data_IF_046937289866
#
_entry.id   IF_046937289866
#
_cell.length_a   1.000
_cell.length_b   1.000
_cell.length_c   1.000
_cell.angle_alpha   90.00
_cell.angle_beta   90.00
_cell.angle_gamma   90.00
#
_symmetry.space_group_name_H-M   'P 1'
#
loop_
_entity.id
_entity.type
_entity.pdbx_description
1 polymer ?
#
# COMPACT_ATOMS: atom_id res chain seq x y z
N UNK A 1 -1.72 -16.35 -6.04
CA UNK A 1 -1.06 -17.34 -7.14
C UNK A 1 0.37 -17.57 -7.32
N UNK A 2 1.13 -18.64 -7.35
CA UNK A 2 2.40 -19.48 -6.36
C UNK A 2 3.33 -18.21 -7.41
N UNK A 3 3.12 -17.73 -8.34
CA UNK A 3 4.06 -17.06 -9.74
C UNK A 3 4.48 -16.12 -8.53
N UNK A 4 3.43 -15.01 -8.12
CA UNK A 4 3.90 -13.94 -7.69
C UNK A 4 4.55 -14.41 -6.77
N UNK A 5 4.51 -14.97 -5.83
CA UNK A 5 5.14 -14.61 -4.62
C UNK A 5 6.42 -15.04 -4.57
N UNK A 6 6.93 -15.97 -6.01
CA UNK A 6 8.16 -16.64 -6.91
C UNK A 6 8.91 -15.38 -7.36
N UNK A 7 8.35 -14.34 -8.03
CA UNK A 7 8.50 -13.05 -8.77
C UNK A 7 9.30 -12.33 -7.44
N UNK A 8 8.65 -11.78 -6.18
CA UNK A 8 8.67 -10.92 -4.85
C UNK A 8 10.02 -12.27 -4.33
N UNK A 9 9.73 -13.19 -4.27
CA UNK A 9 11.11 -13.44 -3.67
C UNK A 9 12.41 -13.86 -4.42
N UNK A 10 12.76 -13.80 -5.74
CA UNK A 10 13.36 -13.69 -7.06
C UNK A 10 13.93 -12.19 -6.80
N UNK A 11 13.19 -10.84 -6.97
CA UNK A 11 13.35 -9.87 -6.75
C UNK A 11 14.49 -9.53 -5.84
N UNK A 12 13.54 -10.16 -4.46
CA UNK A 12 13.72 -10.12 -3.26
C UNK A 12 15.21 -10.73 -3.22
N UNK A 13 15.60 -11.89 -3.87
CA UNK A 13 17.18 -12.18 -3.79
C UNK A 13 18.30 -11.79 -4.47
N UNK A 14 17.95 -11.07 -5.95
CA UNK A 14 18.38 -9.68 -6.73
C UNK A 14 18.47 -8.65 -5.86
N UNK A 15 18.38 -7.96 -5.36
CA UNK A 15 18.35 -7.05 -4.46
C UNK A 15 19.64 -7.17 -3.30
N UNK A 16 19.25 -8.73 -2.57
CA UNK A 16 20.12 -8.53 -1.64
C UNK A 16 21.52 -9.32 -2.25
N UNK A 17 21.64 -10.44 -3.22
CA UNK A 17 22.78 -10.63 -3.76
C UNK A 17 23.78 -10.16 -5.00
N UNK A 18 23.03 -8.52 -5.37
CA UNK A 18 23.76 -8.13 -6.10
C UNK A 18 23.65 -6.46 -5.96
N UNK A 19 23.06 -6.29 -4.18
CA UNK A 19 23.21 -5.13 -4.12
C UNK A 19 22.07 -3.80 -4.98
N UNK A 20 21.77 -4.09 -5.22
CA UNK A 20 20.96 -3.47 -6.56
C UNK A 20 19.84 -2.78 -5.78
N UNK A 21 19.20 -1.48 -6.78
CA UNK A 21 17.99 -0.64 -5.80
C UNK A 21 16.80 -1.26 -6.71
N UNK A 22 16.11 -1.37 -6.22
CA UNK A 22 14.23 -1.98 -7.21
C UNK A 22 13.10 -1.06 -6.91
N UNK A 23 12.72 -0.65 -8.09
CA UNK A 23 11.11 0.22 -8.35
C UNK A 23 10.21 -0.85 -8.67
N UNK A 24 9.49 -1.50 -8.27
CA UNK A 24 8.29 -2.41 -8.48
C UNK A 24 7.06 -1.27 -8.41
N UNK A 25 6.30 -1.60 -9.28
CA UNK A 25 4.84 -1.10 -9.81
C UNK A 25 4.06 -2.24 -9.33
N UNK A 26 3.03 -2.19 -8.66
CA UNK A 26 1.74 -3.17 -8.51
C UNK A 26 0.70 -2.95 -8.34
N UNK A 27 -0.55 -3.79 -8.78
CA UNK A 27 -1.33 -3.27 -8.44
C UNK A 27 -2.07 -3.85 -7.55
N UNK A 28 -1.61 -4.88 -6.84
CA UNK A 28 -2.12 -5.94 -5.66
C UNK A 28 -1.02 -5.13 -4.73
N UNK A 29 -1.71 -3.51 -3.98
CA UNK A 29 -1.48 -3.22 -3.22
C UNK A 29 -0.77 -4.42 -1.71
N UNK A 30 -1.56 -5.40 -1.27
CA UNK A 30 -0.81 -5.96 -0.16
C UNK A 30 -0.02 -6.95 -0.75
N UNK A 31 0.67 -7.51 -1.43
CA UNK A 31 1.45 -8.14 -2.25
C UNK A 31 2.63 -7.55 -2.04
N UNK A 32 2.25 -6.30 -2.52
CA UNK A 32 3.56 -4.96 -3.02
C UNK A 32 3.71 -5.06 -1.48
N UNK A 33 3.39 -4.38 -0.66
CA UNK A 33 3.12 -4.00 0.70
C UNK A 33 3.98 -5.38 1.57
N UNK A 34 3.84 -6.47 1.54
CA UNK A 34 4.09 -7.57 2.69
C UNK A 34 5.95 -7.50 1.74
N UNK A 35 6.36 -6.74 1.05
CA UNK A 35 7.64 -6.98 0.57
C UNK A 35 8.02 -6.13 -0.15
N UNK A 36 7.87 -5.28 0.36
CA UNK A 36 8.70 -3.36 -0.18
C UNK A 36 9.52 -3.35 1.43
N UNK A 37 10.72 -2.22 1.76
CA UNK A 37 10.53 -1.70 2.40
C UNK A 37 10.54 -0.16 2.34
N UNK A 38 9.79 0.45 1.35
CA UNK A 38 9.00 1.52 1.43
C UNK A 38 8.24 1.33 0.72
N UNK A 39 7.12 2.00 0.60
CA UNK A 39 6.01 2.11 -0.67
C UNK A 39 5.49 3.44 -1.01
N UNK A 40 4.84 3.43 -2.22
CA UNK A 40 3.96 4.76 -2.21
C UNK A 40 2.49 3.89 -3.09
N UNK A 41 1.63 4.73 -2.08
CA UNK A 41 0.32 4.31 -2.71
C UNK A 41 -0.49 5.52 -3.76
N UNK A 42 -0.74 5.18 -4.94
CA UNK A 42 -1.23 5.97 -5.85
C UNK A 42 -2.41 6.10 -6.20
N UNK A 43 -3.53 6.89 -6.40
CA UNK A 43 -4.52 6.76 -6.53
C UNK A 43 -5.20 8.45 -7.79
N UNK A 44 -5.71 7.79 -8.91
CA UNK A 44 -6.27 9.06 -10.42
C UNK A 44 -4.54 10.01 -9.73
N UNK A 45 -3.58 9.31 -10.09
CA UNK A 45 -2.40 9.87 -10.60
C UNK A 45 -1.47 10.90 -9.49
N UNK A 46 -2.11 10.24 -8.02
CA UNK A 46 -1.80 10.87 -7.19
C UNK A 46 -0.86 10.14 -6.07
N UNK A 47 -0.21 10.53 -5.33
CA UNK A 47 0.46 10.12 -3.94
C UNK A 47 -0.40 10.57 -2.90
N UNK A 48 -1.41 9.56 -2.05
CA UNK A 48 -2.26 9.16 -0.96
C UNK A 48 -1.61 8.72 0.07
N UNK A 49 -0.77 8.35 -0.18
CA UNK A 49 -0.15 7.33 1.17
C UNK A 49 1.43 6.92 0.59
N UNK A 50 2.20 6.83 1.58
CA UNK A 50 3.50 6.43 1.71
C UNK A 50 4.07 6.12 3.21
N UNK A 51 4.98 5.37 2.86
CA UNK A 51 5.97 5.05 4.40
C UNK A 51 6.72 4.09 4.02
N UNK A 52 7.77 3.59 4.94
CA UNK A 52 8.17 1.85 5.49
C UNK A 52 6.89 0.88 5.71
N UNK A 53 7.41 -0.16 5.45
CA UNK A 53 6.31 -1.29 5.62
C UNK A 53 5.77 -1.45 6.83
N UNK A 54 6.03 -1.41 7.40
CA UNK A 54 5.69 -0.92 9.02
C UNK A 54 4.10 0.01 9.62
N UNK A 55 5.05 1.11 8.70
CA UNK A 55 3.89 2.10 8.95
C UNK A 55 2.64 2.07 8.06
N UNK A 56 2.95 1.27 6.64
CA UNK A 56 2.07 1.26 6.08
C UNK A 56 1.03 -0.05 6.35
N UNK A 57 1.32 -1.32 6.99
CA UNK A 57 0.84 -2.31 7.34
C UNK A 57 0.08 -1.86 8.51
N UNK A 58 0.33 -0.73 9.42
CA UNK A 58 -0.14 -0.26 10.90
C UNK A 58 -1.10 0.55 10.48
N UNK A 59 -1.07 0.99 9.48
CA UNK A 59 -2.51 2.28 9.10
C UNK A 59 -3.32 1.72 8.69
N UNK A 60 -4.70 1.80 9.96
CA UNK A 60 -6.17 1.38 9.45
C UNK A 60 -6.60 1.75 8.24
N UNK A 61 -6.35 3.02 7.35
CA UNK A 61 -7.18 3.25 6.51
C UNK A 61 -6.27 2.32 5.32
N UNK A 62 -5.14 1.92 5.07
CA UNK A 62 -4.51 1.37 4.42
C UNK A 62 -5.27 -0.50 4.45
N UNK A 63 -4.95 -0.77 5.43
CA UNK A 63 -5.59 -2.27 6.12
C UNK A 63 -7.06 -1.98 5.53
N UNK A 64 -8.22 -0.98 6.00
CA UNK A 64 -9.63 -0.92 5.55
C UNK A 64 -9.36 -0.94 4.14
N UNK A 65 -8.65 -0.56 2.96
CA UNK A 65 -8.59 -0.08 1.48
C UNK A 65 -8.10 -1.10 0.84
N UNK A 66 -6.73 -1.36 1.36
CA UNK A 66 -5.98 -1.96 0.45
C UNK A 66 -5.34 -3.41 1.19
N UNK A 67 -5.73 -4.09 2.28
CA UNK A 67 -5.58 -5.09 2.65
C UNK A 67 -6.65 -5.78 2.92
N UNK A 68 -7.71 -5.75 3.06
CA UNK A 68 -8.94 -6.09 2.93
C UNK A 68 -9.08 -6.38 4.75
N UNK A 69 -8.87 -6.17 5.31
CA UNK A 69 -9.47 -6.19 6.65
C UNK A 69 -10.65 -6.06 7.63
N UNK A 70 -11.71 -5.17 6.75
CA UNK A 70 -12.61 -4.64 6.89
C UNK A 70 -14.00 -5.37 6.15
N UNK A 71 -14.87 -5.90 6.87
CA UNK A 71 -15.51 -6.45 5.99
C UNK A 71 -16.94 -5.96 5.80
N UNK A 72 -16.67 -5.08 4.60
CA UNK A 72 -17.62 -4.19 4.27
C UNK A 72 -17.46 -4.42 2.62
N UNK A 73 -18.83 -4.20 2.60
CA UNK A 73 -18.63 -4.77 0.76
C UNK A 73 -18.60 -3.42 -0.38
N UNK A 74 -18.44 -2.31 0.46
CA UNK A 74 -18.99 -1.46 -0.63
C UNK A 74 -17.58 -0.59 0.47
N UNK A 75 -16.38 -0.57 -0.70
CA UNK A 75 -14.72 -0.38 -0.54
C UNK A 75 -15.00 1.72 -0.95
N UNK A 76 -15.16 2.50 -0.31
CA UNK A 76 -15.37 3.96 -0.44
C UNK A 76 -13.42 4.41 -0.93
N UNK A 77 -13.43 4.82 -1.73
CA UNK A 77 -12.07 5.80 -2.46
C UNK A 77 -11.60 6.63 -1.04
N UNK A 78 -10.15 5.93 -0.81
CA UNK A 78 -9.26 6.57 0.37
C UNK A 78 -9.31 8.45 0.16
N UNK A 79 -9.59 9.12 -1.34
CA UNK A 79 -9.73 10.13 -1.83
C UNK A 79 -10.79 10.65 -0.61
N UNK A 80 -11.95 10.06 -0.60
CA UNK A 80 -13.14 10.27 -0.04
C UNK A 80 -12.89 10.42 1.87
N UNK A 81 -12.11 9.65 1.84
CA UNK A 81 -11.99 9.32 3.71
C UNK A 81 -11.10 10.67 4.20
N UNK A 82 -10.00 11.22 3.44
CA UNK A 82 -9.26 12.00 3.53
C UNK A 82 -10.06 13.68 3.39
N UNK A 83 -11.10 14.04 2.48
CA UNK A 83 -12.06 14.84 2.24
C UNK A 83 -12.72 15.17 3.87
N UNK A 84 -13.53 13.44 4.39
CA UNK A 84 -14.07 13.79 5.26
C UNK A 84 -13.38 14.02 6.27
N UNK A 85 -12.28 13.57 6.91
CA UNK A 85 -11.57 14.24 8.04
C UNK A 85 -11.24 15.51 8.23
N UNK A 86 -10.97 15.96 6.90
CA UNK A 86 -10.74 17.56 6.66
C UNK A 86 -12.32 18.21 7.49
N UNK A 87 -12.95 17.36 6.80
CA UNK A 87 -14.43 18.74 6.72
C UNK A 87 -14.66 18.56 8.01
N UNK A 88 -14.55 17.60 8.71
CA UNK A 88 -14.79 17.68 10.92
C UNK A 88 -14.09 18.30 11.39
N UNK A 89 -12.95 18.69 10.65
CA UNK A 89 -11.88 19.96 11.27
C UNK A 89 -12.41 21.27 11.50
N UNK A 90 -13.32 21.44 10.46
CA UNK A 90 -13.90 22.99 10.33
C UNK A 90 -14.94 22.95 11.92
N UNK A 91 -15.53 21.91 11.95
CA UNK A 91 -16.82 21.69 12.75
C UNK A 91 -16.72 21.79 14.68
N UNK A 92 -15.63 22.04 14.49
CA UNK A 92 -14.81 22.22 16.00
C UNK A 92 -14.71 23.68 16.39
#
# INVERSE_FOLDING_TARGET
>A
PILVQQLFETIGRIKREEGLTVLLVEQNARAAIAQCDYGYIMEGGRIVLHGDREQLQGNQDVQEFYLGMSGAADRPSYRDVKHYRRRKRWLG
#
